data_IF_791805392038
#
_entry.id   IF_791805392038
#
_cell.length_a   1.000
_cell.length_b   1.000
_cell.length_c   1.000
_cell.angle_alpha   90.00
_cell.angle_beta   90.00
_cell.angle_gamma   90.00
#
_symmetry.space_group_name_H-M   'P 1'
#
loop_
_entity.id
_entity.type
_entity.pdbx_description
1 polymer ?
#
# COMPACT_ATOMS: atom_id res chain seq x y z
N UNK A 1 -2.08 -34.29 6.44
CA UNK A 1 -3.52 -33.36 6.35
C UNK A 1 -3.83 -32.41 5.06
N UNK A 2 -4.80 -32.58 4.53
CA UNK A 2 -5.22 -31.02 3.57
C UNK A 2 -6.21 -30.33 3.94
N UNK A 3 -6.28 -29.15 3.82
CA UNK A 3 -7.39 -28.31 4.43
C UNK A 3 -7.95 -27.35 2.66
N UNK A 4 -8.49 -27.52 2.28
CA UNK A 4 -9.06 -26.26 1.55
C UNK A 4 -9.72 -25.63 1.98
N UNK A 5 -9.96 -24.22 1.82
CA UNK A 5 -11.26 -23.71 2.08
C UNK A 5 -11.32 -21.83 1.43
N UNK A 6 -12.56 -21.37 1.30
CA UNK A 6 -12.43 -20.25 1.11
C UNK A 6 -12.96 -19.05 2.34
N UNK A 7 -12.28 -18.93 3.18
CA UNK A 7 -12.69 -17.93 4.52
C UNK A 7 -13.50 -16.68 4.14
N UNK A 8 -14.32 -16.38 5.30
CA UNK A 8 -15.16 -15.24 5.29
C UNK A 8 -14.24 -13.78 5.01
N UNK A 9 -14.69 -12.60 3.68
CA UNK A 9 -14.02 -11.62 3.50
C UNK A 9 -14.56 -10.49 4.27
N UNK A 10 -15.15 -10.90 5.34
CA UNK A 10 -15.93 -9.51 5.84
C UNK A 10 -14.87 -8.76 7.28
N UNK A 11 -14.66 -7.44 7.01
CA UNK A 11 -14.11 -6.25 7.51
C UNK A 11 -15.10 -6.36 8.72
N UNK A 12 -14.58 -6.38 9.99
CA UNK A 12 -15.23 -6.36 11.48
C UNK A 12 -16.23 -4.86 11.76
N UNK A 13 -15.45 -4.26 10.78
CA UNK A 13 -15.83 -2.28 10.18
C UNK A 13 -17.14 -2.85 9.84
N UNK A 14 -17.12 -3.44 9.25
CA UNK A 14 -18.49 -3.48 8.47
C UNK A 14 -19.56 -4.55 8.78
N UNK A 15 -19.47 -5.18 9.83
CA UNK A 15 -19.79 -6.44 10.64
C UNK A 15 -21.52 -5.50 11.47
N UNK A 16 -21.08 -4.20 11.37
CA UNK A 16 -22.37 -3.98 12.45
C UNK A 16 -22.57 -2.43 12.16
N UNK A 17 -22.58 -2.55 10.27
CA UNK A 17 -22.94 -1.31 9.63
C UNK A 17 -24.33 -0.84 9.66
N UNK A 18 -24.80 0.38 10.23
CA UNK A 18 -26.73 0.39 10.29
C UNK A 18 -26.71 0.00 11.83
N UNK A 19 -25.93 -0.44 12.87
CA UNK A 19 -26.84 -0.84 14.22
C UNK A 19 -26.54 0.58 14.92
N UNK A 20 -27.44 0.94 15.85
CA UNK A 20 -27.16 1.96 16.58
C UNK A 20 -26.15 2.33 17.74
N UNK A 21 -25.62 0.74 17.92
CA UNK A 21 -24.48 0.65 18.66
C UNK A 21 -22.77 0.04 18.08
N UNK A 22 -23.27 0.29 16.48
CA UNK A 22 -21.99 -0.61 16.27
C UNK A 22 -20.87 -0.16 16.28
N UNK A 23 -20.26 0.99 16.91
CA UNK A 23 -19.19 1.56 17.29
C UNK A 23 -18.52 0.64 18.79
N UNK A 24 -19.60 0.97 19.04
CA UNK A 24 -18.97 0.02 20.43
C UNK A 24 -18.51 -1.64 20.44
N UNK A 25 -19.40 -2.01 19.92
CA UNK A 25 -19.57 -3.92 18.99
C UNK A 25 -18.49 -3.70 18.50
N UNK A 26 -17.99 -2.78 17.61
CA UNK A 26 -16.69 -2.86 16.67
C UNK A 26 -15.58 -3.21 17.73
N UNK A 27 -15.78 -2.05 18.29
CA UNK A 27 -14.33 -1.96 19.72
C UNK A 27 -14.34 -3.06 20.48
N UNK A 28 -15.54 -3.64 21.28
CA UNK A 28 -15.57 -4.53 21.92
C UNK A 28 -14.86 -6.22 21.41
N UNK A 29 -15.67 -6.24 20.03
CA UNK A 29 -14.85 -7.45 19.48
C UNK A 29 -13.50 -7.45 19.26
N UNK A 30 -13.15 -6.13 18.61
CA UNK A 30 -11.64 -6.03 18.26
C UNK A 30 -10.91 -6.39 20.00
N UNK A 31 -11.30 -5.52 20.75
CA UNK A 31 -10.58 -5.87 22.04
C UNK A 31 -10.74 -7.50 22.46
N UNK A 32 -11.99 -8.24 22.38
CA UNK A 32 -11.55 -9.49 22.57
C UNK A 32 -11.02 -10.55 21.46
N UNK A 33 -10.49 -10.19 20.26
CA UNK A 33 -10.15 -10.75 19.48
C UNK A 33 -8.40 -10.60 19.65
N UNK A 34 -7.56 -8.97 20.06
CA UNK A 34 -6.60 -9.09 21.14
C UNK A 34 -6.79 -9.99 21.81
N UNK A 35 -7.03 -9.92 22.70
CA UNK A 35 -6.88 -10.43 24.62
C UNK A 35 -7.26 -12.14 24.30
N UNK A 36 -7.93 -12.61 23.30
CA UNK A 36 -8.20 -14.44 23.23
C UNK A 36 -7.04 -14.86 22.88
N UNK A 37 -6.72 -15.80 24.14
CA UNK A 37 -5.25 -16.26 24.60
C UNK A 37 -5.41 -17.75 23.43
N UNK A 38 -4.25 -18.55 23.44
CA UNK A 38 -4.29 -19.88 23.61
C UNK A 38 -4.05 -20.62 24.42
N UNK A 39 -3.89 -21.99 24.75
CA UNK A 39 -3.82 -22.86 25.77
C UNK A 39 -2.41 -22.74 26.48
N UNK A 40 -1.50 -22.04 26.01
CA UNK A 40 0.22 -21.56 26.04
C UNK A 40 -0.24 -20.25 26.66
N UNK A 41 -1.18 -19.46 26.72
CA UNK A 41 -1.22 -18.34 27.38
C UNK A 41 -0.74 -17.26 26.36
N UNK A 42 -0.45 -17.09 25.45
CA UNK A 42 -0.30 -16.31 24.14
C UNK A 42 -1.17 -15.90 23.61
N UNK A 43 -1.67 -14.60 22.95
CA UNK A 43 -2.32 -14.48 22.07
C UNK A 43 -2.57 -15.10 21.13
N UNK A 44 -3.87 -15.38 20.67
CA UNK A 44 -4.08 -16.82 19.80
C UNK A 44 -3.73 -16.16 18.05
N UNK A 45 -3.94 -14.68 18.17
CA UNK A 45 -4.14 -14.17 16.77
C UNK A 45 -2.65 -13.60 16.42
N UNK A 46 -1.98 -13.53 15.92
CA UNK A 46 -0.41 -12.40 15.64
C UNK A 46 -0.69 -11.42 15.34
N UNK A 47 -1.68 -11.99 13.62
CA UNK A 47 -1.53 -10.96 12.72
C UNK A 47 -2.62 -9.84 12.68
N UNK A 48 -3.07 -9.52 14.03
CA UNK A 48 -4.04 -8.93 13.96
C UNK A 48 -3.51 -7.13 14.26
N UNK A 49 -3.62 -7.03 13.09
CA UNK A 49 -2.67 -5.24 12.88
C UNK A 49 -4.24 -4.47 11.92
N UNK A 50 -4.53 -2.83 12.51
CA UNK A 50 -5.50 -1.79 11.84
C UNK A 50 -6.48 -2.79 11.56
N UNK A 51 -7.38 -2.53 10.38
CA UNK A 51 -8.59 -3.32 9.67
C UNK A 51 -8.58 -4.69 9.93
N UNK A 52 -9.18 -5.02 11.30
CA UNK A 52 -8.86 -6.53 11.06
C UNK A 52 -10.09 -7.40 9.64
N UNK A 53 -9.48 -7.97 8.84
CA UNK A 53 -10.33 -8.77 8.56
C UNK A 53 -10.48 -10.24 8.64
N UNK A 54 -11.31 -10.97 8.82
CA UNK A 54 -11.95 -12.17 9.25
C UNK A 54 -10.88 -13.18 8.62
N UNK A 55 -10.77 -13.13 6.85
CA UNK A 55 -10.05 -14.18 6.03
C UNK A 55 -8.62 -14.18 6.93
N UNK A 56 -8.30 -12.92 7.40
CA UNK A 56 -6.68 -13.23 7.98
C UNK A 56 -6.63 -13.89 9.38
N UNK A 57 -7.71 -13.84 10.44
CA UNK A 57 -8.04 -14.83 11.38
C UNK A 57 -8.01 -16.05 10.85
N UNK A 58 -8.72 -16.72 10.00
CA UNK A 58 -9.01 -17.82 9.32
C UNK A 58 -7.51 -18.33 8.98
N UNK A 59 -6.78 -17.56 8.45
CA UNK A 59 -5.74 -18.13 7.75
C UNK A 59 -4.84 -18.43 8.99
N UNK A 60 -4.11 -17.59 9.81
CA UNK A 60 -4.01 -17.99 10.92
C UNK A 60 -4.26 -18.93 11.64
N UNK A 61 -5.86 -19.39 12.01
CA UNK A 61 -6.40 -20.51 12.60
C UNK A 61 -6.13 -21.83 12.04
N UNK A 62 -6.03 -21.65 10.69
CA UNK A 62 -6.10 -22.59 9.67
C UNK A 62 -4.62 -23.69 9.57
N UNK A 63 -3.11 -22.58 10.13
CA UNK A 63 -2.26 -23.26 10.18
C UNK A 63 -1.82 -23.46 11.35
N UNK A 64 -2.63 -23.25 12.76
CA UNK A 64 -2.54 -23.51 13.66
C UNK A 64 -3.55 -25.17 14.07
N UNK A 65 -4.45 -25.25 13.37
CA UNK A 65 -4.93 -26.75 13.32
C UNK A 65 -4.31 -27.74 12.61
N UNK A 66 -3.50 -26.89 11.57
CA UNK A 66 -3.11 -28.09 10.84
C UNK A 66 -1.42 -28.30 11.32
N UNK A 67 -1.60 -30.27 11.03
CA UNK A 67 -0.35 -31.02 11.88
C UNK A 67 0.85 -30.32 11.00
N UNK A 68 2.01 -30.63 11.86
CA UNK A 68 3.52 -29.72 10.61
C UNK A 68 3.19 -30.90 9.34
N UNK A 69 3.87 -30.21 8.52
CA UNK A 69 4.02 -30.77 6.96
C UNK A 69 2.45 -31.00 6.40
N UNK A 70 1.27 -30.37 7.32
CA UNK A 70 0.15 -30.25 6.25
C UNK A 70 -0.26 -29.27 5.25
N UNK A 71 -1.04 -29.79 4.50
CA UNK A 71 -1.16 -28.52 3.37
C UNK A 71 -2.20 -27.62 3.28
N UNK A 72 -2.15 -26.74 3.24
CA UNK A 72 -3.29 -25.55 3.57
C UNK A 72 -3.99 -24.72 2.11
N UNK A 73 -4.79 -25.02 1.17
CA UNK A 73 -5.07 -23.85 0.53
C UNK A 73 -6.27 -22.75 0.58
N UNK A 74 -6.10 -21.68 0.33
CA UNK A 74 -6.86 -20.84 0.53
C UNK A 74 -7.26 -20.06 -0.41
N UNK A 75 -8.82 -19.81 -0.80
CA UNK A 75 -9.21 -18.55 -1.65
C UNK A 75 -9.34 -17.71 -0.88
N UNK A 76 -8.29 -16.36 -1.23
CA UNK A 76 -8.08 -15.32 -0.45
C UNK A 76 -8.44 -14.03 -1.28
N UNK A 77 -8.64 -13.02 -0.44
CA UNK A 77 -8.64 -11.76 -1.64
C UNK A 77 -7.07 -11.33 -1.93
N UNK A 78 -6.67 -10.64 -2.53
CA UNK A 78 -5.25 -10.31 -3.02
C UNK A 78 -4.88 -9.36 -2.63
N UNK A 79 -5.50 -8.32 -1.85
CA UNK A 79 -5.26 -7.58 -0.86
C UNK A 79 -3.76 -8.03 0.42
N UNK A 80 -3.99 -9.78 0.21
CA UNK A 80 -2.85 -9.83 1.46
C UNK A 80 -1.26 -10.25 0.96
N UNK A 81 -1.69 -10.38 -0.45
CA UNK A 81 -0.31 -10.32 -0.80
C UNK A 81 0.92 -8.85 -0.24
N UNK A 82 0.14 -7.87 -0.70
CA UNK A 82 0.69 -6.47 -0.76
C UNK A 82 0.43 -5.32 0.14
N UNK A 83 -1.01 -5.61 1.23
CA UNK A 83 -1.69 -4.43 2.07
C UNK A 83 -0.45 -4.26 2.92
N UNK A 84 0.06 -3.31 3.64
CA UNK A 84 0.91 -3.24 5.16
C UNK A 84 0.24 -3.37 6.31
N UNK A 85 -1.37 -3.36 5.79
CA UNK A 85 -2.01 -4.48 7.31
C UNK A 85 -1.96 -5.53 7.28
N UNK A 86 -1.52 -6.64 5.73
CA UNK A 86 -1.42 -7.86 6.23
C UNK A 86 0.25 -8.16 6.45
N UNK A 87 1.45 -7.16 6.55
CA UNK A 87 2.95 -7.69 6.89
C UNK A 87 2.63 -8.89 8.16
N UNK A 88 2.36 -8.75 9.52
CA UNK A 88 2.14 -9.99 10.48
C UNK A 88 1.97 -11.34 10.17
N UNK A 89 0.92 -11.05 8.65
CA UNK A 89 0.63 -12.63 8.74
C UNK A 89 1.20 -13.04 7.19
N UNK A 90 2.34 -12.29 6.53
CA UNK A 90 2.93 -12.35 5.66
C UNK A 90 4.43 -12.29 6.23
N UNK A 91 4.69 -12.55 7.54
CA UNK A 91 5.92 -12.98 8.07
C UNK A 91 5.76 -14.21 8.69
N UNK A 92 4.41 -14.69 9.30
CA UNK A 92 3.98 -16.12 9.70
C UNK A 92 4.17 -16.97 8.56
N UNK A 93 3.28 -16.54 7.31
CA UNK A 93 3.49 -17.69 6.38
C UNK A 93 4.84 -17.73 5.47
N UNK A 94 6.23 -16.73 5.80
CA UNK A 94 7.60 -17.14 4.99
C UNK A 94 8.09 -17.53 6.20
N UNK A 95 8.34 -17.22 7.67
CA UNK A 95 9.14 -16.99 8.46
C UNK A 95 8.96 -18.11 9.45
N UNK A 96 7.73 -19.22 9.35
CA UNK A 96 7.14 -19.96 10.13
C UNK A 96 6.42 -21.19 9.71
N UNK A 97 6.14 -21.18 8.58
CA UNK A 97 5.83 -21.78 6.90
C UNK A 97 5.93 -21.76 5.58
N UNK A 98 5.97 -22.76 4.84
CA UNK A 98 6.13 -22.56 3.50
C UNK A 98 4.95 -22.08 2.81
N UNK A 99 5.71 -21.23 2.39
CA UNK A 99 4.24 -20.42 1.65
C UNK A 99 4.88 -20.49 0.17
N UNK A 100 4.01 -21.84 -0.21
CA UNK A 100 4.66 -22.69 -1.48
C UNK A 100 4.44 -22.10 -2.40
N UNK A 101 2.62 -21.54 -2.57
CA UNK A 101 2.22 -20.84 -4.20
C UNK A 101 1.56 -19.87 -3.71
N UNK A 102 1.28 -18.74 -4.91
CA UNK A 102 0.16 -18.19 -5.20
C UNK A 102 -0.57 -18.37 -6.34
N UNK A 103 -1.72 -18.32 -6.47
CA UNK A 103 -2.39 -18.25 -8.11
C UNK A 103 -3.16 -16.98 -7.79
N UNK A 104 -2.68 -15.55 -8.77
CA UNK A 104 -3.66 -14.65 -8.54
C UNK A 104 -3.86 -14.09 -9.92
N UNK A 105 -5.20 -13.77 -9.50
CA UNK A 105 -6.59 -13.26 -10.74
C UNK A 105 -6.87 -11.79 -10.78
N UNK A 106 -7.04 -11.24 -11.78
CA UNK A 106 -7.27 -9.62 -11.85
C UNK A 106 -8.40 -9.30 -11.46
N UNK A 107 -8.50 -8.36 -10.88
CA UNK A 107 -9.54 -7.70 -10.16
C UNK A 107 -10.46 -7.34 -10.91
N UNK A 108 -10.34 -7.07 -12.31
CA UNK A 108 -11.59 -7.03 -13.64
C UNK A 108 -12.06 -8.48 -13.97
N UNK A 109 -11.45 -9.43 -13.39
CA UNK A 109 -11.85 -10.68 -14.33
C UNK A 109 -13.38 -11.13 -13.68
N UNK A 110 -13.90 -10.55 -12.66
CA UNK A 110 -15.09 -11.11 -12.12
C UNK A 110 -15.75 -12.41 -12.50
N UNK A 111 -14.25 -13.26 -13.45
CA UNK A 111 -14.76 -14.96 -13.52
C UNK A 111 -14.78 -16.09 -12.56
N UNK A 112 -14.30 -15.41 -11.81
CA UNK A 112 -14.40 -16.66 -10.37
C UNK A 112 -15.37 -16.39 -9.20
N UNK A 113 -15.75 -15.16 -8.96
CA UNK A 113 -16.45 -14.80 -8.01
C UNK A 113 -17.39 -13.66 -8.26
N UNK A 114 -17.44 -13.11 -9.49
CA UNK A 114 -18.42 -12.14 -9.23
C UNK A 114 -18.42 -10.72 -8.76
N UNK A 115 -17.28 -10.55 -7.88
CA UNK A 115 -17.08 -8.99 -7.23
C UNK A 115 -15.81 -8.25 -8.22
N UNK A 116 -15.50 -7.16 -7.74
CA UNK A 116 -14.83 -5.98 -8.32
C UNK A 116 -13.17 -6.58 -7.35
N UNK A 117 -13.18 -7.32 -6.56
CA UNK A 117 -12.14 -7.78 -5.39
C UNK A 117 -11.49 -8.75 -6.41
N UNK A 118 -9.77 -8.30 -6.66
CA UNK A 118 -8.60 -9.21 -6.54
C UNK A 118 -8.99 -10.51 -5.55
N UNK A 119 -8.84 -11.69 -6.46
CA UNK A 119 -8.53 -13.21 -5.84
C UNK A 119 -7.32 -13.57 -6.06
N UNK A 120 -7.10 -14.52 -4.57
CA UNK A 120 -5.96 -15.65 -5.04
C UNK A 120 -6.28 -16.72 -4.23
N UNK A 121 -5.24 -17.51 -4.86
CA UNK A 121 -5.42 -18.74 -3.96
C UNK A 121 -4.18 -19.13 -3.35
N UNK A 122 -3.76 -19.77 -2.40
CA UNK A 122 -2.50 -19.47 -1.66
C UNK A 122 -2.44 -21.05 -1.13
N UNK A 123 -1.15 -21.43 -1.47
CA UNK A 123 -0.72 -23.06 -1.06
C UNK A 123 0.61 -23.05 0.01
N UNK A 124 0.36 -23.50 1.14
CA UNK A 124 1.01 -23.30 2.25
C UNK A 124 1.48 -24.84 2.91
N UNK A 125 2.60 -25.04 3.33
CA UNK A 125 2.70 -25.91 3.74
C UNK A 125 3.47 -25.75 5.19
N UNK A 126 2.79 -26.40 6.13
CA UNK A 126 3.12 -25.99 7.81
C UNK A 126 4.12 -26.17 8.38
N UNK A 127 4.84 -25.60 8.84
CA UNK A 127 6.12 -26.09 10.15
C UNK A 127 7.28 -25.94 9.20
N UNK A 128 7.68 -25.18 7.74
CA UNK A 128 8.78 -25.06 7.40
C UNK A 128 8.73 -23.15 7.08
N UNK A 129 10.14 -23.47 6.98
CA UNK A 129 10.51 -21.68 6.30
C UNK A 129 9.68 -21.91 4.51
N UNK A 130 10.20 -20.68 4.12
CA UNK A 130 9.28 -20.64 2.78
C UNK A 130 10.87 -20.58 2.62
N UNK A 131 11.39 -21.28 1.18
CA UNK A 131 12.90 -21.14 0.81
C UNK A 131 12.85 -20.12 -0.38
N UNK A 132 11.33 -20.57 -1.45
CA UNK A 132 10.86 -20.14 -3.06
C UNK A 132 9.39 -20.23 -2.59
N UNK A 133 8.83 -18.69 -2.92
CA UNK A 133 7.18 -18.75 -3.99
C UNK A 133 7.51 -19.00 -4.80
N UNK A 134 6.14 -19.37 -5.48
CA UNK A 134 6.02 -19.72 -6.94
C UNK A 134 4.79 -19.21 -7.03
N UNK A 135 4.68 -17.99 -7.41
CA UNK A 135 3.66 -16.81 -7.88
C UNK A 135 3.32 -16.98 -9.50
N UNK A 136 2.51 -17.48 -9.47
CA UNK A 136 1.37 -17.63 -10.97
C UNK A 136 0.82 -16.42 -10.82
N UNK A 137 0.70 -15.85 -12.44
CA UNK A 137 -0.49 -14.78 -12.47
C UNK A 137 0.50 -13.65 -12.90
N UNK A 138 -1.03 -12.55 -13.66
CA UNK A 138 -2.02 -12.55 -13.57
C UNK A 138 -2.97 -13.89 -14.38
N UNK A 139 -3.65 -14.50 -13.68
CA UNK A 139 -4.21 -15.72 -14.49
C UNK A 139 -5.16 -15.52 -15.35
N UNK A 140 -5.57 -15.40 -16.15
CA UNK A 140 -6.82 -15.90 -17.18
C UNK A 140 -7.79 -17.14 -16.98
N UNK A 141 -9.03 -17.70 -17.45
CA UNK A 141 -9.35 -18.61 -17.53
C UNK A 141 -9.02 -19.49 -18.22
N UNK A 142 -8.12 -19.35 -19.02
CA UNK A 142 -7.71 -20.35 -20.30
C UNK A 142 -6.46 -21.18 -19.76
N UNK A 143 -5.66 -20.38 -18.46
CA UNK A 143 -4.71 -21.00 -18.00
C UNK A 143 -4.82 -22.02 -16.93
N UNK A 144 -6.19 -22.84 -16.42
CA UNK A 144 -7.01 -23.15 -15.62
C UNK A 144 -7.97 -24.41 -16.56
N UNK A 145 -7.49 -25.35 -16.41
CA UNK A 145 -8.05 -26.67 -16.93
C UNK A 145 -8.58 -27.53 -15.98
N UNK A 146 -9.98 -27.56 -15.94
CA UNK A 146 -10.51 -28.17 -15.22
C UNK A 146 -10.36 -29.90 -14.91
N UNK A 147 -10.02 -30.24 -13.80
CA UNK A 147 -9.09 -31.64 -13.22
C UNK A 147 -7.68 -31.68 -13.72
N UNK A 148 -6.94 -30.68 -14.94
CA UNK A 148 -5.56 -30.98 -15.06
C UNK A 148 -4.59 -29.90 -14.19
N UNK A 149 -5.50 -28.69 -13.59
CA UNK A 149 -4.75 -27.24 -12.88
C UNK A 149 -3.95 -26.67 -13.68
N UNK A 150 -2.97 -25.88 -13.68
CA UNK A 150 -2.50 -24.64 -14.45
C UNK A 150 -1.56 -25.08 -15.82
N UNK A 151 -2.33 -24.45 -16.67
CA UNK A 151 -1.88 -24.55 -18.15
C UNK A 151 -0.11 -24.42 -17.86
N UNK A 152 0.70 -25.34 -18.72
CA UNK A 152 2.53 -25.13 -18.56
C UNK A 152 2.59 -23.81 -19.18
N UNK A 153 1.81 -22.58 -20.05
CA UNK A 153 2.40 -21.63 -20.53
C UNK A 153 1.63 -20.34 -19.55
N UNK A 154 0.73 -21.13 -18.28
CA UNK A 154 1.11 -20.20 -17.14
C UNK A 154 2.16 -19.10 -17.04
N UNK A 155 1.72 -17.87 -16.76
CA UNK A 155 2.98 -16.74 -16.42
C UNK A 155 2.69 -16.65 -14.47
N UNK A 156 4.20 -16.99 -14.73
CA UNK A 156 4.70 -17.26 -13.37
C UNK A 156 5.79 -16.53 -12.94
N UNK A 157 6.52 -16.42 -11.58
CA UNK A 157 7.76 -16.22 -11.37
C UNK A 157 7.91 -16.70 -9.88
N UNK A 158 8.81 -16.83 -9.66
CA UNK A 158 9.94 -17.54 -8.49
C UNK A 158 10.43 -16.49 -7.93
N UNK A 159 9.86 -16.31 -6.69
CA UNK A 159 10.71 -15.39 -4.91
C UNK A 159 11.73 -16.02 -4.35
N UNK A 160 12.94 -16.59 -4.71
CA UNK A 160 13.72 -16.63 -3.60
C UNK A 160 13.95 -15.65 -2.27
N UNK A 161 13.86 -16.61 -1.51
CA UNK A 161 13.73 -15.50 -0.23
C UNK A 161 14.93 -14.62 0.60
N UNK A 162 16.06 -14.80 -0.37
CA UNK A 162 17.35 -13.86 -0.43
C UNK A 162 16.63 -12.39 -0.50
N UNK A 163 16.71 -12.65 -2.24
CA UNK A 163 16.42 -11.22 -2.83
C UNK A 163 14.99 -10.65 -2.20
N UNK A 164 13.93 -11.78 -2.23
CA UNK A 164 12.77 -11.39 -2.02
C UNK A 164 12.77 -10.70 -0.32
N UNK A 165 13.44 -10.92 0.52
CA UNK A 165 14.02 -10.17 1.56
C UNK A 165 14.54 -8.86 1.36
N UNK A 166 15.24 -8.74 0.47
CA UNK A 166 16.13 -7.62 0.13
C UNK A 166 15.32 -6.07 -0.20
N UNK A 167 14.45 -6.66 -1.60
CA UNK A 167 14.28 -5.70 -2.30
C UNK A 167 12.64 -5.00 -1.18
N UNK A 168 12.11 -6.02 -1.12
CA UNK A 168 10.72 -5.75 0.19
C UNK A 168 10.92 -5.21 1.61
N UNK A 169 12.05 -5.34 1.81
CA UNK A 169 12.73 -4.95 3.42
C UNK A 169 11.79 -5.54 4.27
N UNK A 170 11.62 -6.82 3.85
CA UNK A 170 11.22 -7.84 4.38
C UNK A 170 9.42 -8.16 5.10
N UNK A 171 9.42 -6.84 4.46
CA UNK A 171 7.57 -7.18 3.83
C UNK A 171 6.83 -7.73 3.04
N UNK A 172 7.42 -8.93 2.61
CA UNK A 172 7.50 -9.82 2.03
C UNK A 172 6.15 -9.55 0.95
N UNK A 173 6.15 -8.58 0.58
CA UNK A 173 4.99 -8.09 -0.63
C UNK A 173 5.30 -9.00 -1.95
N UNK A 174 4.52 -9.46 -2.45
CA UNK A 174 4.18 -10.24 -3.80
C UNK A 174 3.87 -9.05 -5.03
N UNK A 175 5.24 -9.17 -5.86
CA UNK A 175 4.49 -8.05 -6.83
C UNK A 175 3.70 -8.43 -7.88
N UNK A 176 2.95 -7.01 -8.48
CA UNK A 176 1.86 -7.49 -9.07
C UNK A 176 2.70 -7.57 -11.23
N UNK A 177 2.91 -8.72 -11.47
CA UNK A 177 3.38 -8.61 -12.73
C UNK A 177 2.65 -8.43 -14.04
N UNK A 178 3.39 -8.01 -15.04
CA UNK A 178 2.96 -8.12 -16.32
C UNK A 178 2.96 -9.58 -16.60
N UNK A 179 1.62 -9.81 -17.60
CA UNK A 179 1.30 -11.08 -18.06
C UNK A 179 2.39 -11.44 -19.25
N UNK A 180 2.64 -10.91 -19.99
CA UNK A 180 3.65 -10.93 -20.75
C UNK A 180 5.12 -11.09 -19.96
N UNK A 181 6.37 -12.14 -20.80
CA UNK A 181 7.61 -12.67 -19.98
C UNK A 181 8.66 -11.43 -20.37
N UNK A 182 8.28 -10.73 -21.41
CA UNK A 182 9.36 -9.47 -22.23
C UNK A 182 9.14 -8.45 -20.59
N UNK A 183 7.92 -8.03 -20.29
CA UNK A 183 7.42 -6.88 -19.43
C UNK A 183 7.71 -7.87 -17.61
N UNK A 184 7.76 -8.80 -17.20
CA UNK A 184 7.81 -9.48 -16.39
C UNK A 184 9.92 -9.13 -15.90
N UNK A 185 10.36 -9.76 -17.09
CA UNK A 185 11.92 -9.78 -16.92
C UNK A 185 12.51 -8.56 -17.09
N UNK A 186 11.95 -7.31 -17.33
CA UNK A 186 11.81 -5.87 -17.41
C UNK A 186 12.04 -5.61 -16.33
N UNK A 187 10.63 -6.10 -15.36
CA UNK A 187 10.34 -5.50 -14.16
C UNK A 187 11.28 -6.01 -12.69
N UNK A 188 11.91 -7.35 -13.34
CA UNK A 188 12.56 -8.07 -12.24
C UNK A 188 13.80 -7.29 -12.12
N UNK A 189 14.52 -7.22 -13.36
CA UNK A 189 16.13 -6.12 -13.63
C UNK A 189 15.69 -5.09 -13.24
N UNK A 190 14.54 -4.66 -13.29
CA UNK A 190 14.58 -2.98 -12.56
C UNK A 190 14.67 -3.34 -10.67
N UNK A 191 13.77 -4.10 -10.32
CA UNK A 191 13.66 -4.74 -9.13
C UNK A 191 15.34 -4.87 -8.80
N UNK A 192 15.95 -6.31 -9.05
CA UNK A 192 16.87 -6.04 -8.79
C UNK A 192 18.30 -5.29 -8.75
N UNK A 193 18.12 -4.20 -9.94
CA UNK A 193 19.04 -2.84 -9.84
C UNK A 193 18.99 -1.72 -8.29
N UNK A 194 17.73 -2.24 -7.96
CA UNK A 194 16.97 -1.21 -6.83
C UNK A 194 17.19 -2.01 -5.54
N UNK A 195 17.60 -3.06 -5.23
CA UNK A 195 17.31 -3.53 -4.28
C UNK A 195 18.84 -3.56 -3.54
N UNK A 196 19.53 -3.02 -4.07
CA UNK A 196 21.06 -3.12 -3.52
C UNK A 196 21.27 -1.63 -3.47
N UNK A 197 20.25 -0.55 -3.39
CA UNK A 197 20.47 1.09 -3.61
C UNK A 197 19.72 1.10 -2.18
N UNK A 198 20.60 2.27 -1.60
CA UNK A 198 19.90 2.62 -0.40
C UNK A 198 19.22 3.20 -0.20
N UNK A 199 18.31 3.22 0.63
CA UNK A 199 16.67 3.39 1.03
C UNK A 199 16.20 5.16 1.08
N UNK A 200 15.59 5.95 0.32
CA UNK A 200 15.16 6.88 0.86
C UNK A 200 14.99 7.53 2.28
N UNK A 201 14.21 6.22 3.12
CA UNK A 201 13.88 6.25 4.38
C UNK A 201 15.40 6.20 5.28
N UNK A 202 16.27 5.45 4.68
CA UNK A 202 17.53 4.95 5.70
C UNK A 202 18.42 5.80 5.93
N UNK A 203 18.82 5.79 7.40
CA UNK A 203 19.70 6.53 8.27
C UNK A 203 20.87 6.41 7.25
N UNK A 204 21.65 8.08 8.01
CA UNK A 204 22.93 8.09 7.61
C UNK A 204 23.56 7.80 5.87
N UNK A 205 22.22 8.08 5.28
CA UNK A 205 22.62 7.89 3.53
C UNK A 205 21.96 9.17 3.10
N UNK A 206 22.72 9.69 1.94
CA UNK A 206 22.51 10.78 0.95
C UNK A 206 22.11 11.61 1.36
N UNK A 207 20.34 11.74 1.21
CA UNK A 207 19.43 12.76 1.68
C UNK A 207 19.48 13.01 3.35
N UNK A 208 19.71 11.48 4.12
CA UNK A 208 19.90 11.67 5.63
C UNK A 208 21.09 11.93 6.02
N UNK A 209 21.78 12.79 5.75
CA UNK A 209 22.94 12.54 6.87
C UNK A 209 23.51 13.01 8.15
N UNK A 210 22.28 13.29 8.98
CA UNK A 210 22.02 13.47 10.38
C UNK A 210 21.46 12.20 11.14
N UNK A 211 21.03 11.00 10.33
CA UNK A 211 20.84 10.03 10.87
C UNK A 211 19.29 9.65 11.78
N UNK A 212 18.48 11.04 10.91
CA UNK A 212 16.63 10.77 11.03
C UNK A 212 16.51 10.04 10.12
N UNK A 213 15.32 9.44 10.01
CA UNK A 213 15.03 8.88 9.43
C UNK A 213 13.47 10.02 8.62
N UNK A 214 13.64 9.93 6.99
CA UNK A 214 12.94 10.29 6.04
C UNK A 214 11.62 9.78 6.39
N UNK A 215 10.49 10.20 6.67
CA UNK A 215 9.16 9.32 6.32
C UNK A 215 7.96 10.12 5.55
N UNK A 216 7.35 8.88 5.06
CA UNK A 216 6.23 9.34 4.09
C UNK A 216 5.00 9.60 4.80
N UNK A 217 4.56 10.64 5.16
CA UNK A 217 3.19 10.73 5.59
C UNK A 217 2.32 11.38 4.56
N UNK A 218 1.14 11.03 5.15
CA UNK A 218 -0.38 11.41 4.32
C UNK A 218 -0.90 12.76 4.96
N UNK A 219 -1.45 13.20 4.14
CA UNK A 219 -1.71 14.66 4.24
C UNK A 219 -2.62 14.65 5.49
N UNK A 220 -2.81 16.22 6.11
CA UNK A 220 -3.64 15.87 7.44
C UNK A 220 -4.92 15.89 7.52
N UNK A 221 -5.34 16.07 5.84
CA UNK A 221 -7.27 16.66 6.42
C UNK A 221 -8.05 15.28 5.63
N UNK A 222 -8.39 14.44 6.17
CA UNK A 222 -9.78 13.88 6.38
C UNK A 222 -11.14 13.88 5.76
N UNK A 223 -11.13 13.90 4.14
CA UNK A 223 -12.19 14.55 3.87
C UNK A 223 -13.49 14.08 4.57
N UNK A 224 -13.95 12.91 4.96
CA UNK A 224 -15.05 12.42 5.37
C UNK A 224 -15.16 12.97 6.79
N UNK A 225 -14.27 13.19 7.77
CA UNK A 225 -14.15 13.92 9.28
C UNK A 225 -14.37 15.54 8.43
N UNK A 226 -13.72 15.83 7.88
CA UNK A 226 -13.63 18.18 7.87
C UNK A 226 -14.44 17.87 6.29
N UNK A 227 -15.84 17.48 5.89
CA UNK A 227 -16.50 17.71 5.19
C UNK A 227 -16.98 18.93 4.76
N UNK A 228 -17.21 19.60 5.68
CA UNK A 228 -18.35 20.92 5.92
C UNK A 228 -16.84 22.33 5.60
N UNK A 229 -16.02 22.00 6.12
CA UNK A 229 -14.38 22.71 5.90
C UNK A 229 -13.88 22.83 4.27
N UNK A 230 -14.59 22.16 3.76
CA UNK A 230 -13.90 21.59 2.53
C UNK A 230 -15.04 22.06 1.45
N UNK A 231 -14.73 23.16 0.34
CA UNK A 231 -15.70 23.83 -0.86
C UNK A 231 -15.26 23.86 -1.96
N UNK A 232 -15.64 24.38 -2.91
CA UNK A 232 -14.83 25.00 -3.93
C UNK A 232 -14.29 26.22 -4.18
N UNK A 233 -13.17 26.07 -4.38
CA UNK A 233 -12.52 27.33 -4.48
C UNK A 233 -12.90 28.73 -5.06
N UNK A 234 -12.94 30.16 -4.39
CA UNK A 234 -13.74 30.55 -5.06
C UNK A 234 -13.07 32.27 -4.83
N UNK A 235 -11.60 32.11 -4.81
CA UNK A 235 -10.47 33.33 -4.28
C UNK A 235 -11.05 33.81 -3.46
N UNK A 236 -11.68 33.87 -2.05
CA UNK A 236 -12.22 35.16 -1.56
C UNK A 236 -11.37 34.93 -0.08
N UNK A 237 -11.30 36.20 0.46
CA UNK A 237 -10.86 36.18 1.50
C UNK A 237 -11.05 34.96 2.59
N UNK A 238 -9.84 34.57 3.22
CA UNK A 238 -9.77 33.56 4.41
C UNK A 238 -9.70 32.07 3.73
N UNK A 239 -9.88 32.09 2.29
CA UNK A 239 -10.06 30.49 1.70
C UNK A 239 -7.98 30.28 1.33
N UNK A 240 -8.34 28.70 1.48
CA UNK A 240 -6.76 28.12 1.97
C UNK A 240 -6.98 27.53 0.48
N UNK A 241 -5.45 27.09 -0.06
CA UNK A 241 -6.04 25.65 -1.29
C UNK A 241 -5.87 24.70 -0.33
N UNK A 242 -6.61 23.85 -1.09
CA UNK A 242 -6.75 22.15 -0.26
C UNK A 242 -6.15 21.41 -1.39
N UNK A 243 -5.31 20.82 -1.35
CA UNK A 243 -4.30 19.90 -2.13
C UNK A 243 -5.31 18.57 -1.97
N UNK A 244 -5.44 17.79 -3.17
CA UNK A 244 -6.07 16.41 -2.94
C UNK A 244 -4.85 15.87 -4.07
N UNK A 245 -4.50 14.40 -4.47
CA UNK A 245 -4.46 13.77 -5.27
C UNK A 245 -4.94 13.88 -6.78
N UNK A 246 -5.98 14.35 -7.40
CA UNK A 246 -6.05 14.90 -8.37
C UNK A 246 -5.35 15.96 -8.89
N UNK A 247 -4.59 16.98 -8.23
CA UNK A 247 -3.56 18.21 -8.41
C UNK A 247 -2.42 17.82 -8.57
N UNK A 248 -2.58 16.52 -8.84
CA UNK A 248 -1.03 16.23 -8.86
C UNK A 248 -0.83 15.88 -9.89
N UNK A 249 -0.31 16.08 -11.16
CA UNK A 249 0.15 16.13 -12.45
C UNK A 249 1.48 16.11 -12.88
N UNK A 250 1.69 15.50 -14.00
CA UNK A 250 3.05 15.65 -14.82
C UNK A 250 2.91 15.87 -15.96
N UNK A 251 3.41 17.25 -15.97
CA UNK A 251 3.40 18.16 -17.55
C UNK A 251 5.32 18.74 -17.66
N UNK A 252 5.59 18.68 -18.87
CA UNK A 252 6.53 19.32 -19.56
C UNK A 252 7.97 18.64 -19.02
N UNK A 253 7.76 17.19 -18.50
CA UNK A 253 8.88 16.23 -18.14
C UNK A 253 8.97 16.61 -16.43
N UNK A 254 7.95 17.43 -15.80
CA UNK A 254 7.78 18.07 -14.40
C UNK A 254 6.57 17.18 -13.74
N UNK A 255 6.44 17.07 -12.17
CA UNK A 255 5.62 17.48 -11.44
C UNK A 255 5.15 18.32 -11.08
N UNK A 256 3.71 18.85 -11.10
CA UNK A 256 3.52 19.96 -10.92
C UNK A 256 2.05 19.85 -9.96
N UNK A 257 1.64 21.14 -9.67
CA UNK A 257 0.08 21.19 -8.72
C UNK A 257 -0.73 21.77 -9.40
N UNK A 258 -1.47 21.35 -10.36
CA UNK A 258 -2.60 22.07 -10.73
C UNK A 258 -3.83 22.61 -10.01
N UNK A 259 -3.31 23.80 -9.81
CA UNK A 259 -4.88 24.24 -8.85
C UNK A 259 -5.38 25.58 -9.57
N UNK A 260 -6.52 25.80 -8.95
CA UNK A 260 -7.36 27.02 -9.40
C UNK A 260 -6.27 28.61 -8.60
N UNK A 261 -5.89 28.24 -7.47
CA UNK A 261 -4.79 29.38 -6.64
C UNK A 261 -3.43 29.96 -7.61
N UNK A 262 -3.50 29.07 -8.11
CA UNK A 262 -2.14 28.45 -9.01
C UNK A 262 -1.94 28.57 -10.25
N UNK A 263 -2.96 28.02 -11.11
CA UNK A 263 -3.98 28.16 -12.72
C UNK A 263 -5.44 28.07 -12.35
N UNK A 264 -5.68 29.45 -12.31
CA UNK A 264 -6.92 30.30 -12.75
C UNK A 264 -8.39 28.87 -13.22
N UNK A 265 -7.56 28.86 -14.52
CA UNK A 265 -8.22 27.94 -15.81
C UNK A 265 -8.50 26.26 -15.18
N UNK A 266 -8.14 26.22 -13.99
CA UNK A 266 -8.14 24.62 -13.47
C UNK A 266 -9.83 24.55 -12.49
N UNK A 267 -9.85 22.99 -12.55
CA UNK A 267 -10.90 22.62 -11.88
C UNK A 267 -11.03 23.34 -10.06
N UNK A 268 -12.15 23.76 -9.84
CA UNK A 268 -12.19 24.44 -8.57
C UNK A 268 -13.12 23.71 -7.34
N UNK A 269 -13.80 22.47 -8.01
CA UNK A 269 -14.31 21.69 -6.94
C UNK A 269 -14.12 21.21 -5.88
N UNK A 270 -14.00 21.38 -4.91
CA UNK A 270 -13.07 20.59 -3.31
C UNK A 270 -12.22 20.85 -3.17
N UNK A 271 -11.65 22.53 -3.53
CA UNK A 271 -10.20 22.77 -3.78
C UNK A 271 -9.98 23.83 -2.96
N UNK A 272 -10.89 24.28 -1.58
CA UNK A 272 -10.42 25.54 -0.89
C UNK A 272 -10.98 24.84 0.65
N UNK A 273 -10.02 25.26 1.60
CA UNK A 273 -10.47 24.75 3.14
C UNK A 273 -10.93 25.89 3.69
N UNK A 274 -11.40 25.76 4.59
CA UNK A 274 -12.38 27.25 5.44
C UNK A 274 -11.70 26.80 7.21
N UNK A 275 -11.35 25.51 7.23
CA UNK A 275 -10.80 24.91 8.89
C UNK A 275 -10.08 25.84 9.68
N UNK A 276 -9.33 24.96 10.71
CA UNK A 276 -8.61 25.26 11.34
C UNK A 276 -6.94 26.28 10.52
N UNK A 277 -6.69 27.70 10.55
CA UNK A 277 -5.51 27.96 9.78
C UNK A 277 -3.87 27.56 10.47
N UNK A 278 -3.66 26.78 11.96
CA UNK A 278 -2.89 25.70 12.26
C UNK A 278 -2.61 24.64 11.37
N UNK A 279 -3.37 24.36 10.18
CA UNK A 279 -3.51 23.12 9.61
C UNK A 279 -2.50 23.51 8.06
N UNK A 280 -2.54 24.89 7.86
CA UNK A 280 -1.54 25.36 6.44
C UNK A 280 -0.08 25.01 7.30
N UNK A 281 0.58 24.47 5.70
CA UNK A 281 1.98 23.65 5.87
C UNK A 281 2.84 24.59 4.92
N UNK A 282 4.02 24.83 5.56
CA UNK A 282 5.21 25.20 4.77
C UNK A 282 5.59 24.19 3.05
N UNK A 283 6.26 24.85 2.08
CA UNK A 283 6.51 24.03 1.21
C UNK A 283 7.12 22.63 1.49
N UNK A 284 6.27 21.70 0.47
CA UNK A 284 6.42 20.32 1.10
C UNK A 284 6.46 19.18 -0.69
N UNK A 285 7.47 18.31 -1.24
CA UNK A 285 7.49 17.37 -1.58
C UNK A 285 6.45 16.64 -1.14
N UNK A 286 5.42 16.71 -2.75
CA UNK A 286 4.37 15.57 -2.42
C UNK A 286 3.78 14.66 -3.72
N UNK A 287 3.59 13.65 -3.33
CA UNK A 287 2.88 12.93 -4.11
C UNK A 287 1.52 12.18 -4.34
N UNK A 288 0.70 11.46 -5.30
CA UNK A 288 -0.53 10.91 -4.79
C UNK A 288 -0.37 9.81 -4.08
N UNK A 289 -1.42 9.33 -2.74
CA UNK A 289 -1.63 8.51 -2.10
C UNK A 289 -1.85 6.87 -3.01
N UNK A 290 -2.81 7.15 -3.73
CA UNK A 290 -3.84 6.29 -4.53
C UNK A 290 -3.75 7.06 -5.99
N UNK A 291 -3.21 5.88 -6.75
CA UNK A 291 -2.55 6.46 -8.37
C UNK A 291 -4.01 5.62 -8.80
N UNK A 292 -4.07 5.77 -10.33
CA UNK A 292 -4.35 4.72 -11.44
C UNK A 292 -3.73 3.86 -11.97
N UNK A 293 -3.80 2.47 -11.73
CA UNK A 293 -3.16 1.42 -11.85
C UNK A 293 -2.75 1.57 -13.70
N UNK A 294 -4.10 2.07 -14.46
CA UNK A 294 -3.87 2.47 -16.03
C UNK A 294 -2.89 3.47 -16.36
N UNK A 295 -2.38 4.56 -15.31
CA UNK A 295 -1.79 5.69 -15.44
C UNK A 295 -0.37 5.19 -16.16
N UNK A 296 0.04 6.19 -17.00
CA UNK A 296 1.31 5.99 -17.91
C UNK A 296 2.41 5.90 -16.87
N UNK A 297 2.35 7.07 -15.63
CA UNK A 297 3.02 7.51 -14.69
C UNK A 297 2.53 7.33 -13.77
N UNK A 298 2.42 6.23 -12.88
CA UNK A 298 1.73 6.02 -11.33
C UNK A 298 2.53 6.89 -10.14
N UNK A 299 3.75 7.26 -10.53
CA UNK A 299 4.34 8.16 -9.47
C UNK A 299 4.93 9.47 -10.02
N UNK A 300 4.35 10.43 -9.25
CA UNK A 300 4.54 11.72 -9.68
C UNK A 300 4.55 12.75 -8.49
N UNK A 301 5.53 13.31 -8.40
CA UNK A 301 6.37 14.04 -7.36
C UNK A 301 6.07 15.35 -7.64
N UNK A 302 5.45 16.43 -6.75
CA UNK A 302 5.34 17.73 -7.13
C UNK A 302 5.88 18.89 -5.41
N UNK A 303 6.19 19.77 -6.20
CA UNK A 303 6.23 20.39 -4.97
C UNK A 303 5.15 21.62 -4.61
N UNK A 304 4.13 21.72 -3.20
CA UNK A 304 3.40 22.10 -3.24
C UNK A 304 3.88 23.66 -1.87
N UNK A 305 3.84 24.73 -2.59
CA UNK A 305 4.10 25.87 -1.53
C UNK A 305 3.21 26.00 -0.42
N UNK A 306 3.71 26.95 0.40
CA UNK A 306 3.13 27.26 1.76
C UNK A 306 2.19 27.66 1.51
N UNK A 307 1.43 27.67 2.81
CA UNK A 307 0.22 28.24 3.14
C UNK A 307 -0.71 27.72 2.15
N UNK A 308 -0.68 26.57 2.27
CA UNK A 308 -1.64 25.15 1.63
C UNK A 308 -2.30 23.77 2.83
N UNK A 309 -3.35 23.35 2.46
CA UNK A 309 -3.56 22.00 3.22
C UNK A 309 -3.37 21.03 2.39
N UNK A 310 -2.94 19.81 2.80
CA UNK A 310 -3.06 18.33 1.94
C UNK A 310 -4.11 17.58 2.84
N UNK A 311 -4.98 17.06 1.77
CA UNK A 311 -5.95 16.27 1.80
C UNK A 311 -5.08 14.50 2.30
N UNK A 312 -5.80 13.98 2.51
CA UNK A 312 -5.74 12.82 3.00
C UNK A 312 -5.54 11.40 1.51
N UNK A 313 -5.51 12.06 0.53
CA UNK A 313 -5.20 11.44 -0.64
C UNK A 313 -3.62 11.61 -1.51
N UNK A 314 -3.21 12.34 -0.39
CA UNK A 314 -1.68 12.95 -1.06
C UNK A 314 -1.03 12.71 -0.07
N UNK A 315 0.42 11.92 -0.15
CA UNK A 315 1.84 11.56 0.52
C UNK A 315 2.86 12.79 0.73
N UNK A 316 2.99 12.95 1.43
CA UNK A 316 4.50 13.67 1.29
C UNK A 316 5.71 13.30 2.01
N UNK A 317 6.79 14.02 2.14
CA UNK A 317 8.27 13.62 2.27
C UNK A 317 8.15 14.40 3.82
N UNK A 318 8.09 14.09 4.84
CA UNK A 318 8.29 14.70 5.93
C UNK A 318 10.45 14.27 6.44
N UNK A 319 11.14 15.75 5.49
CA UNK A 319 12.10 15.67 5.89
C UNK A 319 12.84 16.42 7.36
N UNK A 320 13.98 15.82 7.85
CA UNK A 320 14.15 16.97 9.08
C UNK A 320 14.97 17.64 8.47
N UNK A 321 14.94 18.49 9.58
CA UNK A 321 15.27 20.40 9.51
C UNK A 321 16.51 20.51 8.85
N UNK A 322 17.50 19.55 8.99
CA UNK A 322 19.11 19.18 8.82
C UNK A 322 19.19 19.52 7.02
N UNK A 323 18.11 18.40 6.32
CA UNK A 323 18.10 18.59 5.34
C UNK A 323 17.26 19.33 4.52
N UNK A 324 16.57 20.11 5.04
CA UNK A 324 15.70 21.05 4.66
C UNK A 324 16.46 22.35 4.65
N UNK A 325 17.21 22.84 5.42
CA UNK A 325 18.12 23.55 5.57
C UNK A 325 19.40 23.33 4.72
N UNK A 326 20.23 22.08 4.55
CA UNK A 326 21.18 21.82 3.04
C UNK A 326 20.59 22.26 2.25
N UNK A 327 19.01 21.97 2.09
CA UNK A 327 18.31 21.80 0.43
C UNK A 327 18.65 23.75 0.82
N UNK A 328 17.91 24.34 0.93
CA UNK A 328 18.06 25.98 1.27
C UNK A 328 19.32 26.73 1.03
N UNK A 329 20.30 26.00 1.63
CA UNK A 329 21.36 26.63 1.76
C UNK A 329 22.57 26.33 0.42
N UNK A 330 21.94 25.31 -0.44
CA UNK A 330 22.66 24.47 -1.67
C UNK A 330 22.09 25.19 -3.21
N UNK A 331 20.56 25.66 -2.92
CA UNK A 331 19.85 25.60 -4.02
C UNK A 331 19.07 27.33 -3.73
N UNK A 332 19.52 28.00 -2.59
CA UNK A 332 19.14 29.61 -2.35
C UNK A 332 17.81 29.61 -1.91
N UNK A 333 17.04 28.72 -2.32
CA UNK A 333 15.53 28.72 -1.39
C UNK A 333 15.26 27.18 -1.06
N UNK A 334 14.17 26.41 0.13
CA UNK A 334 13.87 25.56 0.55
C UNK A 334 13.27 24.99 -0.68
N UNK A 335 12.30 26.14 -1.49
CA UNK A 335 11.75 25.68 -2.41
C UNK A 335 11.97 25.29 -3.91
N UNK A 336 13.30 25.98 -4.23
CA UNK A 336 14.70 25.91 -5.23
C UNK A 336 14.90 23.98 -5.45
N UNK A 337 15.07 24.07 -3.47
CA UNK A 337 15.76 22.73 -3.47
C UNK A 337 14.83 21.32 -3.47
N UNK A 338 13.48 21.71 -2.57
CA UNK A 338 12.38 20.59 -3.11
C UNK A 338 11.80 20.52 -4.56
N UNK A 339 12.21 21.30 -5.58
CA UNK A 339 11.82 21.29 -6.79
C UNK A 339 13.04 20.59 -7.71
N UNK A 340 14.15 20.35 -7.25
CA UNK A 340 15.15 19.68 -7.42
C UNK A 340 15.18 18.68 -7.19
N UNK A 341 14.76 18.39 -6.40
CA UNK A 341 14.23 17.05 -5.27
C UNK A 341 13.33 16.50 -5.97
N UNK A 342 12.19 16.97 -6.19
CA UNK A 342 10.96 16.63 -6.66
C UNK A 342 11.70 15.95 -8.61
N UNK A 343 12.01 16.62 -9.27
CA UNK A 343 12.63 16.39 -10.72
C UNK A 343 13.65 14.93 -10.40
N UNK A 344 14.40 15.00 -9.47
CA UNK A 344 14.96 13.81 -9.18
C UNK A 344 14.12 12.64 -9.06
N UNK A 345 12.85 12.71 -8.08
CA UNK A 345 11.87 11.60 -7.84
C UNK A 345 11.34 11.00 -9.05
N UNK A 346 10.98 12.01 -9.81
CA UNK A 346 10.59 12.09 -11.04
C UNK A 346 11.90 11.17 -12.39
N UNK A 347 12.75 11.30 -12.37
CA UNK A 347 13.20 10.87 -13.28
C UNK A 347 13.75 9.68 -13.53
#
# INVERSE_FOLDING_TARGET
MLLISRPPWLRIKDRFRGHPDGSNLRKELSSQLREFKGADGKPRFSAIKGNVNLYRLYIERSLQISQSEGRVRLVVPSSVLREKSSLPLRKLLVESNSWDSVWSFPEDSRLLFGGSQGVSVIGITVGEETDVLTSFGPLAVDDISPGRGLSSDAPFLELERGPWSSWTDTSWAVPKMPRDEASRSRTMAAIGRLADKPRLVEEGTGLNPSGRAIKVRVGEVERSVWKNEICDWSGKSGEVPFIRAAHINFKDGKGVVVHPAFEPHSESKKSAWKGPSQMTVQSRIVCQSVVNPHAERRLVWAVVPEGCVLGNSVSFLDLPNEVEAGLSEKFGSLEDGLGFLADRLNS
#
